data_IF_878913653205
#
_entry.id   IF_878913653205
#
_cell.length_a   1.000
_cell.length_b   1.000
_cell.length_c   1.000
_cell.angle_alpha   90.00
_cell.angle_beta   90.00
_cell.angle_gamma   90.00
#
_symmetry.space_group_name_H-M   'P 1'
#
loop_
_entity.id
_entity.type
_entity.pdbx_description
1 polymer ?
#
# COMPACT_ATOMS: atom_id res chain seq x y z
N UNK A 1 33.85 4.70 -39.12
CA UNK A 1 34.08 4.44 -37.53
C UNK A 1 33.92 5.31 -36.70
N UNK A 2 32.71 6.17 -36.46
CA UNK A 2 32.11 6.77 -35.59
C UNK A 2 31.90 6.38 -34.11
N UNK A 3 33.15 6.57 -33.47
CA UNK A 3 33.13 6.01 -31.75
C UNK A 3 32.38 7.04 -31.19
N UNK A 4 30.83 6.89 -30.96
CA UNK A 4 30.14 7.03 -29.92
C UNK A 4 30.42 6.63 -28.82
N UNK A 5 31.09 7.67 -28.21
CA UNK A 5 31.49 7.96 -26.62
C UNK A 5 30.15 7.94 -26.13
N UNK A 6 29.81 7.12 -25.84
CA UNK A 6 28.46 6.94 -24.88
C UNK A 6 28.30 7.65 -23.78
N UNK A 7 27.83 9.13 -23.77
CA UNK A 7 27.93 9.96 -22.75
C UNK A 7 27.15 9.44 -21.54
N UNK A 8 27.34 9.37 -20.14
CA UNK A 8 26.99 8.53 -19.46
C UNK A 8 25.34 9.74 -18.54
N UNK A 9 24.61 8.86 -18.18
CA UNK A 9 23.32 8.81 -18.02
C UNK A 9 23.21 10.11 -17.44
N UNK A 10 22.40 10.55 -17.59
CA UNK A 10 21.87 11.90 -16.38
C UNK A 10 21.95 11.93 -14.88
N UNK A 11 21.51 10.54 -15.14
CA UNK A 11 20.82 9.88 -13.68
C UNK A 11 20.91 8.45 -13.62
N UNK A 12 21.17 7.97 -12.31
CA UNK A 12 21.79 6.51 -11.88
C UNK A 12 19.81 5.57 -11.41
N UNK A 13 19.59 6.62 -11.39
CA UNK A 13 17.91 6.10 -10.81
C UNK A 13 16.59 7.03 -10.99
N UNK A 14 16.10 6.83 -12.00
CA UNK A 14 14.91 7.21 -12.03
C UNK A 14 13.42 6.93 -10.70
N UNK A 15 12.78 7.29 -10.59
CA UNK A 15 11.71 6.63 -9.27
C UNK A 15 10.59 7.64 -9.83
N UNK A 16 9.07 6.73 -10.56
CA UNK A 16 7.90 7.21 -11.51
C UNK A 16 7.13 7.29 -10.26
N UNK A 17 6.95 8.46 -9.69
CA UNK A 17 5.46 8.37 -8.04
C UNK A 17 6.20 8.74 -7.29
N UNK A 18 6.00 10.37 -6.35
CA UNK A 18 6.05 10.34 -5.28
C UNK A 18 5.28 10.24 -4.32
N UNK A 19 4.48 9.50 -4.69
CA UNK A 19 3.53 8.41 -3.87
C UNK A 19 4.52 8.34 -2.21
N UNK A 20 3.71 7.60 -1.26
CA UNK A 20 4.65 7.17 0.22
C UNK A 20 5.48 6.46 0.25
N UNK A 21 5.59 4.97 -0.70
CA UNK A 21 6.33 4.32 -1.45
C UNK A 21 7.73 5.00 -1.88
N UNK A 22 7.38 5.40 -3.41
CA UNK A 22 8.45 6.25 -4.00
C UNK A 22 9.09 7.47 -3.11
N UNK A 23 8.75 8.02 -2.27
CA UNK A 23 9.50 9.07 -1.34
C UNK A 23 10.31 8.08 -0.31
N UNK A 24 9.88 6.65 -0.02
CA UNK A 24 10.39 6.05 1.04
C UNK A 24 11.80 5.40 0.21
N UNK A 25 11.65 4.67 -0.66
CA UNK A 25 12.74 4.70 -1.64
C UNK A 25 13.88 5.45 -2.26
N UNK A 26 13.14 7.08 -2.35
CA UNK A 26 13.98 8.08 -2.64
C UNK A 26 14.77 8.46 -1.10
N UNK A 27 14.75 8.58 0.01
CA UNK A 27 14.90 8.47 1.29
C UNK A 27 16.18 7.52 1.63
N UNK A 28 15.48 6.19 1.22
CA UNK A 28 16.92 4.79 1.80
C UNK A 28 18.16 5.21 0.46
N UNK A 29 17.36 5.53 -0.94
CA UNK A 29 18.53 5.35 -1.54
C UNK A 29 19.37 6.83 -1.45
N UNK A 30 19.17 7.73 -0.53
CA UNK A 30 19.26 9.23 -0.55
C UNK A 30 20.51 8.90 0.80
N UNK A 31 20.61 8.04 1.46
CA UNK A 31 20.91 8.19 2.81
C UNK A 31 22.36 6.76 2.47
N UNK A 32 21.69 5.53 1.50
CA UNK A 32 22.52 4.44 1.54
C UNK A 32 23.51 4.26 0.10
N UNK A 33 23.52 5.10 -0.47
CA UNK A 33 23.94 4.91 -1.99
C UNK A 33 24.69 6.44 -2.07
N UNK A 34 25.09 6.39 -3.40
CA UNK A 34 26.24 7.98 -3.89
C UNK A 34 25.14 8.04 -5.48
N UNK A 35 23.92 7.83 -5.51
CA UNK A 35 22.99 7.53 -7.05
C UNK A 35 22.83 8.84 -7.00
N UNK A 36 22.69 9.46 -8.07
CA UNK A 36 21.84 10.79 -8.77
C UNK A 36 20.76 10.31 -8.75
N UNK A 37 19.58 10.76 -8.61
CA UNK A 37 18.10 10.39 -8.47
C UNK A 37 17.20 11.35 -8.97
N UNK A 38 16.96 10.81 -10.19
CA UNK A 38 14.92 11.95 -10.54
C UNK A 38 13.90 11.45 -10.03
N UNK A 39 13.51 12.45 -9.16
CA UNK A 39 11.51 11.86 -8.54
C UNK A 39 11.13 12.39 -9.64
N UNK A 40 10.03 11.87 -9.94
CA UNK A 40 8.93 12.48 -10.61
C UNK A 40 7.13 12.35 -9.77
N UNK A 41 6.63 13.34 -10.06
CA UNK A 41 5.40 13.03 -9.69
C UNK A 41 4.36 13.76 -10.75
N UNK A 42 3.31 12.97 -10.78
CA UNK A 42 2.26 13.61 -12.21
C UNK A 42 1.43 14.36 -10.82
N UNK A 43 1.05 13.83 -9.37
CA UNK A 43 0.02 14.34 -8.56
C UNK A 43 0.40 15.77 -8.28
N UNK A 44 -0.71 16.74 -7.48
CA UNK A 44 -0.07 17.77 -6.81
C UNK A 44 0.12 17.57 -5.64
N UNK A 45 1.35 18.19 -4.71
CA UNK A 45 1.63 17.67 -3.30
C UNK A 45 0.69 18.44 -2.59
N UNK A 46 -0.45 19.22 -2.75
CA UNK A 46 -1.50 19.90 -1.89
C UNK A 46 -2.29 18.29 -2.00
N UNK A 47 -2.78 18.30 -2.87
CA UNK A 47 -3.80 17.36 -3.42
C UNK A 47 -3.65 15.80 -2.21
N UNK A 48 -2.19 15.46 -2.54
CA UNK A 48 -1.94 14.23 -1.23
C UNK A 48 -2.08 14.42 0.03
N UNK A 49 -1.67 15.33 0.04
CA UNK A 49 -1.73 15.84 1.64
C UNK A 49 -3.37 15.71 1.99
N UNK A 50 -4.23 16.73 1.21
CA UNK A 50 -5.63 16.48 2.00
C UNK A 50 -6.22 15.22 1.82
N UNK A 51 -5.54 13.93 1.23
CA UNK A 51 -5.98 12.67 1.31
C UNK A 51 -6.53 12.18 2.51
N UNK A 52 -7.73 11.49 2.38
CA UNK A 52 -8.30 11.24 3.59
C UNK A 52 -8.23 9.73 4.49
N UNK A 53 -7.60 8.81 3.21
CA UNK A 53 -7.52 7.80 3.36
C UNK A 53 -6.82 7.00 4.67
N UNK A 54 -6.93 6.34 5.41
CA UNK A 54 -6.77 5.65 6.52
C UNK A 54 -5.79 4.71 6.54
N UNK A 55 -4.42 4.60 6.71
CA UNK A 55 -3.41 3.13 6.11
C UNK A 55 -3.24 2.41 8.04
N UNK A 56 -3.33 1.14 7.39
CA UNK A 56 -3.28 0.22 8.28
C UNK A 56 -1.63 -0.20 8.31
N UNK A 57 0.01 0.61 9.04
CA UNK A 57 0.77 0.48 9.18
C UNK A 57 1.46 -1.15 9.86
N UNK A 58 2.10 -2.05 9.58
CA UNK A 58 2.51 -2.94 10.66
C UNK A 58 3.76 -2.21 11.85
N UNK A 59 4.01 -2.92 12.32
CA UNK A 59 5.22 -3.00 13.47
C UNK A 59 6.47 -2.63 12.36
N UNK A 60 6.58 -3.55 11.78
CA UNK A 60 7.71 -3.62 10.25
C UNK A 60 7.66 -2.63 9.61
N UNK A 61 6.64 -2.11 9.28
CA UNK A 61 6.89 -1.10 8.19
C UNK A 61 7.17 0.14 9.28
N UNK A 62 6.61 0.71 9.90
CA UNK A 62 6.77 1.43 11.66
C UNK A 62 8.36 1.29 11.38
N UNK A 63 8.97 0.86 12.00
CA UNK A 63 10.72 0.10 12.47
C UNK A 63 11.21 0.88 10.75
N UNK A 64 10.89 0.89 9.65
CA UNK A 64 11.34 0.74 8.48
C UNK A 64 11.39 2.39 8.52
N UNK A 65 10.08 2.95 8.29
CA UNK A 65 10.20 4.09 8.29
C UNK A 65 10.83 5.28 9.24
N UNK A 66 10.60 4.78 10.71
CA UNK A 66 11.65 5.54 12.08
C UNK A 66 13.21 5.58 11.22
N UNK A 67 13.95 4.24 10.60
CA UNK A 67 14.88 4.30 10.30
C UNK A 67 15.59 5.48 9.56
N UNK A 68 14.80 6.09 8.34
CA UNK A 68 14.50 7.63 7.12
C UNK A 68 14.11 8.45 8.26
N UNK A 69 13.68 8.56 9.29
CA UNK A 69 13.03 9.72 10.13
C UNK A 69 12.04 10.40 9.47
N UNK A 70 10.90 9.41 8.43
CA UNK A 70 10.10 9.10 7.37
C UNK A 70 8.50 8.83 8.47
N UNK A 71 8.17 8.66 9.92
CA UNK A 71 7.78 8.04 10.55
C UNK A 71 6.53 9.09 11.17
N UNK A 72 5.43 9.58 11.01
CA UNK A 72 4.53 10.26 11.05
C UNK A 72 4.26 10.64 12.79
N UNK A 73 4.15 11.72 13.50
CA UNK A 73 3.62 12.49 14.47
C UNK A 73 2.57 12.13 15.09
N UNK A 74 1.26 11.69 14.06
CA UNK A 74 -0.06 11.06 14.48
C UNK A 74 -0.20 9.97 14.18
N UNK A 75 0.09 8.78 14.95
CA UNK A 75 -0.15 7.76 14.76
C UNK A 75 -1.14 6.79 15.87
N UNK A 76 -2.09 6.17 15.44
CA UNK A 76 -2.86 5.36 16.37
C UNK A 76 -2.46 3.74 16.58
N UNK A 77 -1.83 3.76 17.66
CA UNK A 77 -1.66 2.10 17.96
C UNK A 77 -2.66 1.08 17.74
N UNK A 78 -2.25 -0.04 17.23
CA UNK A 78 -3.16 -1.43 17.16
C UNK A 78 -2.32 -2.39 18.28
N UNK A 79 -3.10 -2.41 19.35
CA UNK A 79 -2.01 -3.21 20.22
C UNK A 79 -3.35 -4.50 20.33
N UNK A 80 -4.39 -4.60 19.89
CA UNK A 80 -5.29 -5.73 19.57
C UNK A 80 -6.04 -6.20 18.35
N UNK A 81 -6.24 -7.15 17.29
CA UNK A 81 -6.69 -7.73 16.25
C UNK A 81 -7.86 -8.71 16.91
N UNK A 82 -8.95 -7.93 16.83
CA UNK A 82 -9.97 -9.05 16.96
C UNK A 82 -10.48 -9.81 15.32
N UNK A 83 -10.74 -11.06 15.08
CA UNK A 83 -11.46 -11.72 13.59
C UNK A 83 -12.62 -12.60 14.30
N UNK A 84 -13.61 -11.55 13.66
CA UNK A 84 -14.96 -12.78 13.84
C UNK A 84 -15.76 -12.99 12.66
N UNK A 85 -16.57 -13.73 12.53
CA UNK A 85 -17.71 -14.03 11.14
C UNK A 85 -18.77 -13.63 11.71
N UNK A 86 -19.85 -12.36 11.34
CA UNK A 86 -20.91 -12.52 11.70
C UNK A 86 -22.15 -13.97 11.62
N UNK A 87 -23.03 -14.10 12.53
CA UNK A 87 -24.17 -14.82 12.91
C UNK A 87 -23.42 -16.31 12.68
N UNK A 88 -22.14 -16.58 13.47
CA UNK A 88 -21.32 -18.03 12.89
C UNK A 88 -20.30 -17.70 14.75
N UNK A 89 -19.95 -19.03 15.33
CA UNK A 89 -18.78 -19.39 15.99
C UNK A 89 -17.83 -19.02 15.91
N UNK A 90 -16.67 -18.93 16.58
CA UNK A 90 -15.55 -18.86 16.30
C UNK A 90 -14.61 -17.54 16.27
N UNK A 91 -13.65 -17.36 17.00
CA UNK A 91 -12.82 -15.60 16.92
C UNK A 91 -11.64 -15.74 17.17
N UNK A 92 -10.59 -15.25 16.30
CA UNK A 92 -9.12 -15.15 16.61
C UNK A 92 -8.85 -14.15 17.45
N UNK A 93 -7.82 -13.74 18.26
CA UNK A 93 -7.15 -12.76 18.87
C UNK A 93 -5.62 -12.83 18.75
N UNK A 94 -5.27 -11.25 17.91
CA UNK A 94 -3.67 -11.36 17.99
C UNK A 94 -3.45 -9.67 19.20
N UNK A 95 -2.65 -10.24 20.23
CA UNK A 95 -2.21 -9.03 21.09
C UNK A 95 -0.96 -9.04 21.10
N UNK A 96 -0.70 -7.63 21.06
CA UNK A 96 0.77 -7.24 21.00
C UNK A 96 1.86 -8.16 21.85
N UNK A 97 1.54 -8.30 22.79
CA UNK A 97 2.04 -9.43 24.50
C UNK A 97 1.99 -10.59 23.68
N UNK A 98 1.70 -11.18 22.51
CA UNK A 98 2.18 -12.60 22.44
C UNK A 98 3.30 -12.54 21.74
N UNK A 99 3.50 -11.14 21.26
CA UNK A 99 5.00 -11.40 20.46
C UNK A 99 6.12 -10.47 20.48
N UNK A 100 6.21 -9.31 22.03
CA UNK A 100 6.68 -8.64 23.16
C UNK A 100 7.40 -7.39 21.98
N UNK A 101 6.08 -6.87 21.22
CA UNK A 101 5.96 -5.30 20.64
C UNK A 101 5.23 -4.26 21.44
N UNK A 102 5.53 -3.29 21.14
CA UNK A 102 4.65 -1.96 22.10
C UNK A 102 3.25 -1.69 20.99
N UNK A 103 3.41 -2.25 20.10
CA UNK A 103 1.83 -2.48 18.85
C UNK A 103 2.04 -3.39 17.77
N UNK A 104 0.83 -3.73 17.23
CA UNK A 104 1.00 -4.67 16.51
C UNK A 104 1.17 -3.74 15.00
N UNK A 105 1.12 -2.93 15.10
CA UNK A 105 1.09 -1.84 14.24
C UNK A 105 0.35 -0.43 14.64
N UNK A 106 0.16 0.69 13.62
CA UNK A 106 -0.85 1.98 13.71
C UNK A 106 -1.59 2.47 12.39
N UNK A 107 -2.36 3.15 13.00
CA UNK A 107 -3.07 3.61 11.76
C UNK A 107 -2.40 5.31 11.78
N UNK A 108 -2.12 5.36 10.42
CA UNK A 108 -1.87 6.56 10.12
C UNK A 108 -2.72 7.38 8.99
N UNK A 109 -2.89 8.65 8.96
CA UNK A 109 -3.44 9.14 7.71
C UNK A 109 -2.33 9.10 6.18
N UNK A 110 -3.34 9.17 5.31
CA UNK A 110 -1.85 8.86 4.02
C UNK A 110 -1.20 10.59 3.85
N UNK A 111 -2.12 11.84 3.93
CA UNK A 111 -1.57 13.01 4.48
C UNK A 111 -0.32 13.56 5.24
N UNK A 112 -0.23 12.87 6.24
CA UNK A 112 0.40 12.87 7.75
C UNK A 112 1.53 11.82 7.07
N UNK A 113 1.60 10.99 7.21
CA UNK A 113 2.73 9.84 6.41
C UNK A 113 3.44 10.80 4.68
N UNK A 114 2.39 11.01 3.95
CA UNK A 114 3.19 12.08 2.98
C UNK A 114 4.27 13.27 3.42
N UNK A 115 3.30 13.74 4.28
CA UNK A 115 3.54 15.20 4.96
C UNK A 115 5.30 14.54 5.59
N UNK A 116 5.57 13.54 6.46
CA UNK A 116 6.78 13.09 7.08
C UNK A 116 7.75 12.85 6.33
N UNK A 117 7.38 12.04 5.14
CA UNK A 117 8.68 11.50 4.04
C UNK A 117 8.64 12.44 3.31
N UNK A 118 8.08 13.27 3.44
CA UNK A 118 8.32 14.98 2.69
C UNK A 118 9.48 15.93 3.39
N UNK A 119 9.40 15.95 4.68
CA UNK A 119 10.10 16.21 5.63
C UNK A 119 11.66 15.77 5.30
N UNK A 120 11.57 14.54 5.75
CA UNK A 120 12.61 13.33 5.88
C UNK A 120 13.50 13.87 4.65
N UNK A 121 13.04 13.21 3.55
CA UNK A 121 13.34 13.85 2.36
C UNK A 121 14.36 15.23 1.86
N UNK A 122 13.55 16.01 2.14
CA UNK A 122 14.29 17.83 2.20
C UNK A 122 15.21 17.07 3.67
N UNK A 123 15.09 16.92 4.47
CA UNK A 123 16.42 16.76 5.34
C UNK A 123 17.98 15.74 5.07
N UNK A 124 17.21 14.87 3.92
CA UNK A 124 18.11 14.00 3.24
C UNK A 124 19.13 15.01 2.19
N UNK A 125 18.11 15.83 1.22
CA UNK A 125 18.85 16.45 0.50
C UNK A 125 19.92 17.38 0.67
N UNK A 126 19.36 18.12 2.21
CA UNK A 126 20.30 19.11 2.85
C UNK A 126 21.85 18.24 3.51
N UNK A 127 21.39 17.15 3.74
CA UNK A 127 22.89 16.31 3.94
C UNK A 127 23.55 15.87 2.27
N UNK A 128 22.83 15.72 1.78
CA UNK A 128 23.27 15.25 0.23
C UNK A 128 22.85 16.00 -0.73
N UNK A 129 23.55 17.32 -1.10
CA UNK A 129 22.97 18.27 -1.86
C UNK A 129 23.23 17.92 -3.63
N UNK A 130 22.42 18.14 -4.38
CA UNK A 130 22.75 17.56 -5.41
C UNK A 130 23.13 16.80 -5.95
N UNK A 131 22.12 15.56 -5.24
CA UNK A 131 21.88 14.19 -5.62
C UNK A 131 20.56 13.53 -6.35
N UNK A 132 19.45 14.67 -5.78
CA UNK A 132 18.26 14.46 -5.95
C UNK A 132 17.57 15.55 -6.94
N UNK A 133 16.78 15.69 -7.94
CA UNK A 133 16.18 16.29 -8.94
C UNK A 133 14.60 15.55 -8.78
N UNK A 134 13.88 16.89 -8.21
CA UNK A 134 11.99 16.89 -8.17
C UNK A 134 11.50 17.22 -9.76
N UNK A 135 10.74 16.29 -10.13
CA UNK A 135 10.24 17.10 -11.43
C UNK A 135 8.47 16.62 -10.67
N UNK A 136 8.03 17.47 -10.26
CA UNK A 136 6.50 17.84 -9.63
C UNK A 136 5.87 17.98 -10.88
N UNK A 137 5.08 17.71 -11.17
CA UNK A 137 3.61 17.83 -11.83
C UNK A 137 3.68 17.72 -13.57
N UNK A 138 4.84 16.32 -13.73
CA UNK A 138 5.16 16.12 -14.20
C UNK A 138 5.20 14.46 -14.95
N UNK A 139 3.93 14.22 -15.14
CA UNK A 139 3.96 12.84 -15.62
C UNK A 139 4.74 12.47 -16.75
N UNK A 140 5.18 11.14 -16.48
CA UNK A 140 5.48 9.96 -17.23
C UNK A 140 4.86 9.51 -18.37
N UNK A 141 5.04 9.86 -19.46
CA UNK A 141 4.10 9.28 -20.68
C UNK A 141 4.68 8.07 -21.26
N UNK A 142 6.01 7.92 -21.34
CA UNK A 142 6.88 6.72 -21.95
C UNK A 142 8.01 6.00 -21.43
N UNK A 143 8.40 4.74 -21.16
CA UNK A 143 10.06 4.56 -20.52
C UNK A 143 10.24 3.61 -22.08
N UNK A 144 11.53 4.00 -22.29
CA UNK A 144 11.82 3.38 -23.85
C UNK A 144 12.91 2.67 -22.98
N UNK A 145 13.10 0.91 -23.58
CA UNK A 145 14.88 0.37 -23.42
C UNK A 145 14.98 0.01 -24.83
N UNK A 146 16.53 0.74 -25.23
CA UNK A 146 16.09 0.40 -26.54
C UNK A 146 17.62 -0.68 -26.58
N UNK A 147 17.40 -2.06 -26.90
CA UNK A 147 18.29 -3.16 -26.98
C UNK A 147 19.49 -2.74 -27.74
N UNK A 148 20.74 -3.06 -27.39
CA UNK A 148 21.41 -3.06 -27.83
C UNK A 148 22.20 -4.65 -28.93
N UNK A 149 23.02 -4.68 -29.64
CA UNK A 149 23.76 -5.48 -30.51
C UNK A 149 24.40 -6.60 -29.82
N UNK A 150 25.40 -6.47 -28.67
CA UNK A 150 25.74 -7.33 -28.08
C UNK A 150 24.45 -8.25 -27.03
N UNK A 151 23.17 -7.75 -27.18
CA UNK A 151 22.23 -8.37 -26.56
C UNK A 151 21.59 -7.80 -25.06
N UNK A 152 22.69 -6.80 -24.69
CA UNK A 152 22.28 -6.02 -23.93
C UNK A 152 21.30 -4.73 -24.16
N UNK A 153 21.02 -3.80 -22.83
CA UNK A 153 20.41 -2.70 -23.35
C UNK A 153 20.56 -1.89 -22.36
N UNK A 154 20.45 -0.65 -23.31
CA UNK A 154 21.44 0.94 -23.02
C UNK A 154 20.06 1.16 -22.09
N UNK A 155 20.75 2.67 -21.56
CA UNK A 155 20.36 3.09 -20.11
C UNK A 155 18.81 3.63 -20.67
N UNK A 156 17.74 3.27 -19.96
CA UNK A 156 16.65 3.78 -19.89
C UNK A 156 16.28 4.84 -20.05
N UNK A 157 15.33 5.47 -21.17
CA UNK A 157 14.93 6.95 -21.58
C UNK A 157 13.66 7.47 -20.94
N UNK A 158 13.14 8.23 -20.51
CA UNK A 158 12.23 8.38 -19.28
C UNK A 158 11.29 9.56 -20.46
N UNK A 159 10.55 9.83 -21.08
CA UNK A 159 9.68 10.99 -21.64
C UNK A 159 8.74 11.28 -20.61
N UNK A 160 8.26 12.74 -20.66
CA UNK A 160 7.56 13.00 -19.45
C UNK A 160 6.83 14.68 -20.38
N UNK A 161 6.20 15.06 -19.58
CA UNK A 161 5.54 15.94 -19.76
C UNK A 161 5.71 17.47 -18.29
N UNK A 162 6.60 18.22 -18.74
CA UNK A 162 6.99 19.08 -17.97
C UNK A 162 6.26 20.16 -17.50
N UNK A 163 5.40 20.80 -16.91
CA UNK A 163 5.01 21.71 -16.43
C UNK A 163 3.34 22.13 -16.00
N UNK A 164 3.06 22.86 -15.57
CA UNK A 164 2.34 23.14 -14.49
C UNK A 164 0.50 23.49 -15.49
N UNK A 165 -0.58 23.07 -14.62
CA UNK A 165 -1.72 23.14 -15.56
C UNK A 165 -2.21 24.42 -16.06
N UNK A 166 -1.36 25.69 -15.86
CA UNK A 166 -1.29 27.15 -16.33
C UNK A 166 -0.58 27.66 -16.97
N UNK A 167 0.85 26.80 -16.78
CA UNK A 167 2.16 27.18 -17.84
C UNK A 167 2.66 26.65 -18.68
N UNK A 168 1.20 25.67 -19.19
CA UNK A 168 1.35 24.34 -20.11
C UNK A 168 2.46 23.44 -20.40
N UNK A 169 2.58 22.48 -21.00
CA UNK A 169 3.47 21.41 -20.73
C UNK A 169 4.27 21.24 -21.83
N UNK A 170 5.63 21.08 -21.29
CA UNK A 170 6.67 20.95 -22.56
C UNK A 170 7.42 19.24 -22.18
N UNK A 171 7.83 18.74 -23.30
CA UNK A 171 8.28 17.66 -23.31
C UNK A 171 9.51 17.56 -22.84
N UNK A 172 10.03 16.39 -21.91
CA UNK A 172 11.44 16.41 -20.98
C UNK A 172 11.61 14.91 -21.45
N UNK A 173 12.85 14.80 -21.71
CA UNK A 173 13.51 13.24 -21.86
C UNK A 173 14.16 13.05 -21.04
N UNK A 174 14.83 12.25 -20.37
CA UNK A 174 16.16 11.74 -19.54
C UNK A 174 16.87 10.77 -19.86
N UNK A 175 17.83 10.10 -19.71
CA UNK A 175 18.05 8.94 -19.73
C UNK A 175 18.57 8.26 -18.20
N UNK A 176 18.89 7.07 -18.03
CA UNK A 176 18.93 6.54 -16.34
C UNK A 176 19.48 5.39 -16.49
N UNK A 177 20.23 4.55 -15.58
CA UNK A 177 20.82 3.17 -15.57
C UNK A 177 19.36 2.54 -15.23
N UNK A 178 18.71 2.67 -14.02
CA UNK A 178 17.36 2.39 -14.44
C UNK A 178 15.84 3.07 -13.62
N UNK A 179 15.10 2.37 -14.34
CA UNK A 179 14.01 3.29 -13.19
C UNK A 179 12.61 2.24 -12.63
N UNK A 180 11.92 2.89 -11.35
CA UNK A 180 11.14 2.30 -10.56
C UNK A 180 10.26 3.10 -10.64
N UNK A 181 8.97 2.65 -11.23
CA UNK A 181 8.22 2.64 -11.17
C UNK A 181 7.27 2.35 -9.71
N UNK A 182 7.14 3.47 -9.14
CA UNK A 182 6.18 3.62 -7.91
C UNK A 182 4.90 4.52 -7.83
N UNK A 183 4.33 4.64 -9.17
CA UNK A 183 3.30 5.19 -9.54
C UNK A 183 1.84 4.38 -9.73
N UNK A 184 1.31 4.20 -8.88
CA UNK A 184 0.08 3.22 -8.91
C UNK A 184 -1.37 3.75 -8.20
N UNK A 185 -2.43 3.53 -8.93
CA UNK A 185 -3.22 4.14 -8.17
C UNK A 185 -4.59 3.18 -7.81
N UNK A 186 -5.44 3.48 -8.15
CA UNK A 186 -6.77 2.61 -7.39
C UNK A 186 -6.65 1.37 -8.11
N UNK A 187 -7.47 0.24 -8.08
CA UNK A 187 -8.05 -0.39 -9.17
C UNK A 187 -8.78 0.18 -10.44
N UNK A 188 -9.05 0.74 -10.50
CA UNK A 188 -10.10 1.60 -11.72
C UNK A 188 -8.76 2.89 -12.72
N UNK A 189 -8.00 3.36 -11.96
CA UNK A 189 -6.46 3.48 -12.45
C UNK A 189 -5.30 2.98 -13.07
N UNK A 190 -5.66 1.82 -12.36
CA UNK A 190 -4.42 0.06 -13.09
C UNK A 190 -5.47 -0.22 -14.06
N UNK A 191 -6.60 -0.21 -14.12
CA UNK A 191 -7.50 -0.38 -14.99
C UNK A 191 -7.38 0.45 -16.37
N UNK A 192 -7.16 1.61 -16.03
CA UNK A 192 -7.24 2.77 -17.70
C UNK A 192 -5.77 3.17 -17.87
N UNK A 193 -4.65 2.90 -17.02
CA UNK A 193 -3.43 2.63 -17.54
C UNK A 193 -3.19 1.45 -18.17
N UNK A 194 -3.54 0.09 -17.68
CA UNK A 194 -3.27 -1.11 -18.65
C UNK A 194 -3.17 -1.47 -20.31
N UNK A 195 -3.22 -0.08 -21.36
CA UNK A 195 -3.16 -0.09 -22.34
C UNK A 195 -1.99 -1.33 -23.30
N UNK A 196 -1.09 -1.92 -22.13
CA UNK A 196 0.24 -2.06 -23.10
C UNK A 196 1.05 -3.62 -22.04
N UNK A 197 0.12 -3.98 -20.84
CA UNK A 197 1.18 -5.08 -20.29
C UNK A 197 -0.04 -6.34 -20.44
N UNK A 198 1.06 -7.64 -21.19
CA UNK A 198 0.32 -8.41 -21.76
C UNK A 198 0.49 -9.72 -20.38
N UNK A 199 0.68 -9.14 -19.33
CA UNK A 199 1.29 -10.47 -18.39
C UNK A 199 0.97 -9.97 -16.79
N UNK A 200 -0.39 -9.38 -16.34
CA UNK A 200 -0.40 -8.83 -15.54
C UNK A 200 -1.94 -9.74 -14.68
N UNK A 201 -1.46 -10.39 -13.83
CA UNK A 201 -3.03 -11.36 -12.83
C UNK A 201 -3.91 -10.22 -12.59
N UNK A 202 -5.17 -9.97 -13.62
CA UNK A 202 -6.26 -9.30 -13.15
C UNK A 202 -7.51 -9.55 -12.46
N UNK A 203 -8.36 -9.42 -11.48
CA UNK A 203 -9.09 -9.93 -11.09
C UNK A 203 -10.33 -8.73 -10.81
N UNK A 204 -11.44 -8.51 -10.77
CA UNK A 204 -12.37 -7.92 -10.42
C UNK A 204 -13.04 -8.65 -9.34
N UNK A 205 -13.19 -7.92 -7.94
CA UNK A 205 -14.09 -8.91 -7.09
C UNK A 205 -15.06 -8.64 -6.82
N UNK A 206 -16.16 -7.94 -7.86
CA UNK A 206 -16.98 -7.68 -7.83
C UNK A 206 -17.61 -6.67 -6.18
N UNK A 207 -16.89 -6.31 -5.89
CA UNK A 207 -16.85 -5.09 -4.48
C UNK A 207 -16.66 -4.21 -4.88
N UNK A 208 -17.13 -3.33 -3.39
CA UNK A 208 -16.65 -1.82 -3.51
C UNK A 208 -16.47 -1.70 -2.26
N UNK A 209 -15.40 -1.20 -1.66
CA UNK A 209 -15.38 -0.42 -0.16
C UNK A 209 -15.90 1.13 0.00
N UNK A 210 -16.45 0.91 1.33
CA UNK A 210 -16.98 2.64 1.57
C UNK A 210 -16.05 2.30 2.65
N UNK A 211 -15.46 3.91 2.57
CA UNK A 211 -15.03 4.52 4.09
C UNK A 211 -14.80 5.47 4.13
N UNK A 212 -15.16 5.44 5.89
CA UNK A 212 -15.67 6.52 6.27
C UNK A 212 -14.83 6.82 7.57
N UNK A 213 -14.96 7.92 8.55
CA UNK A 213 -14.70 7.90 10.07
C UNK A 213 -15.72 7.45 10.62
N UNK A 214 -15.70 7.02 11.83
CA UNK A 214 -16.94 6.70 13.12
C UNK A 214 -16.87 6.93 14.49
N UNK A 215 -17.66 6.91 14.69
CA UNK A 215 -17.27 7.05 16.77
C UNK A 215 -18.73 5.88 16.71
N UNK A 216 -18.03 5.62 18.24
CA UNK A 216 -19.21 4.91 18.88
C UNK A 216 -19.08 5.26 20.21
N UNK A 217 -20.60 4.90 21.29
CA UNK A 217 -20.74 5.30 22.68
C UNK A 217 -19.74 4.48 23.59
N UNK A 218 -19.06 2.69 22.85
CA UNK A 218 -17.88 2.64 23.85
C UNK A 218 -16.65 2.09 23.10
N UNK A 219 -15.99 2.77 22.77
CA UNK A 219 -14.54 2.79 21.74
C UNK A 219 -13.67 2.03 22.58
N UNK A 220 -13.21 0.82 21.91
CA UNK A 220 -12.22 0.11 23.16
C UNK A 220 -10.74 0.92 22.56
N UNK A 221 -9.86 1.80 22.87
CA UNK A 221 -8.18 2.10 22.50
C UNK A 221 -7.59 0.57 21.79
N UNK A 222 -7.26 1.26 20.90
CA UNK A 222 -6.28 0.52 19.91
C UNK A 222 -6.94 -1.26 19.71
N UNK A 223 -8.10 -1.42 20.02
CA UNK A 223 -8.31 -2.28 18.87
C UNK A 223 -9.16 -1.92 17.65
N UNK A 224 -8.22 -2.92 16.57
CA UNK A 224 -8.71 -3.24 15.23
C UNK A 224 -10.14 -4.26 14.99
N UNK A 225 -10.27 -4.34 14.55
CA UNK A 225 -11.69 -5.13 14.15
C UNK A 225 -12.04 -5.29 12.63
N UNK A 226 -12.66 -6.91 12.47
CA UNK A 226 -12.35 -7.65 11.26
C UNK A 226 -13.25 -8.21 11.83
N UNK A 227 -14.03 -8.42 10.74
CA UNK A 227 -15.72 -8.66 10.70
C UNK A 227 -16.05 -9.48 9.17
N UNK A 228 -15.94 -10.87 8.92
CA UNK A 228 -16.77 -10.92 7.90
C UNK A 228 -18.35 -11.38 7.84
N UNK A 229 -18.94 -10.39 6.61
CA UNK A 229 -20.13 -10.32 6.40
C UNK A 229 -20.40 -11.51 5.59
N UNK A 230 -21.94 -12.29 4.59
CA UNK A 230 -22.22 -12.27 3.77
C UNK A 230 -21.79 -11.39 2.67
N UNK A 231 -21.88 -10.21 2.75
CA UNK A 231 -21.26 -9.22 2.08
C UNK A 231 -19.87 -9.20 1.20
N UNK A 232 -19.21 -9.27 2.56
CA UNK A 232 -17.35 -9.30 2.52
C UNK A 232 -17.17 -8.83 4.12
N UNK A 233 -16.07 -8.30 3.82
CA UNK A 233 -15.16 -7.81 5.39
C UNK A 233 -16.08 -6.49 5.74
N UNK A 234 -16.16 -6.41 6.86
CA UNK A 234 -16.38 -4.97 7.43
C UNK A 234 -15.00 -4.68 8.74
N UNK A 235 -14.14 -3.91 8.65
CA UNK A 235 -13.24 -3.68 8.97
C UNK A 235 -13.25 -2.30 10.18
N UNK A 236 -13.08 -2.03 10.92
CA UNK A 236 -12.90 -0.73 12.07
C UNK A 236 -11.43 -0.65 12.71
N UNK A 237 -10.47 -0.04 11.86
CA UNK A 237 -9.27 0.47 12.57
C UNK A 237 -9.56 2.07 13.80
N UNK A 238 -8.74 1.43 14.35
CA UNK A 238 -8.44 2.59 15.50
C UNK A 238 -7.86 3.66 15.01
N UNK A 239 -8.59 5.45 14.95
CA UNK A 239 -7.99 5.70 14.61
C UNK A 239 -8.74 7.46 15.62
N UNK A 240 -7.63 8.00 16.52
CA UNK A 240 -8.07 8.73 17.16
C UNK A 240 -7.57 10.35 16.47
N UNK A 241 -8.47 11.00 16.55
CA UNK A 241 -8.50 12.57 16.33
C UNK A 241 -8.62 13.38 17.30
N UNK A 242 -8.62 14.70 16.54
CA UNK A 242 -8.72 16.00 17.89
C UNK A 242 -10.17 16.11 18.41
N UNK A 243 -11.25 15.36 18.18
CA UNK A 243 -12.64 15.31 18.73
C UNK A 243 -12.50 14.30 19.63
N UNK A 244 -11.14 13.05 19.70
CA UNK A 244 -11.22 11.78 20.69
C UNK A 244 -10.98 10.92 19.70
N UNK A 245 -11.84 9.42 20.64
CA UNK A 245 -11.33 8.03 19.81
C UNK A 245 -12.37 8.05 18.58
N UNK A 246 -11.86 7.33 18.48
CA UNK A 246 -12.49 7.00 16.61
C UNK A 246 -12.10 5.88 15.72
N UNK A 247 -12.74 5.34 14.66
CA UNK A 247 -12.35 4.33 14.11
C UNK A 247 -12.96 4.55 12.37
N UNK A 248 -11.42 4.22 11.63
CA UNK A 248 -11.78 4.35 10.35
C UNK A 248 -12.08 2.96 10.02
N UNK A 249 -13.61 2.90 9.54
CA UNK A 249 -14.42 1.93 8.57
C UNK A 249 -13.63 1.54 6.97
N UNK A 250 -13.93 0.13 6.81
CA UNK A 250 -13.59 -0.20 5.56
C UNK A 250 -14.84 -1.28 5.93
N UNK A 251 -16.24 -0.80 4.42
CA UNK A 251 -16.53 -1.81 4.88
C UNK A 251 -16.71 -2.33 3.61
N UNK A 252 -16.59 -3.56 2.88
CA UNK A 252 -16.85 -4.24 1.83
C UNK A 252 -18.08 -4.68 1.21
N UNK A 253 -18.53 -4.23 0.11
CA UNK A 253 -20.08 -5.12 -0.40
C UNK A 253 -20.21 -5.10 -1.72
N UNK A 254 -21.15 -4.83 -2.21
CA UNK A 254 -21.51 -5.12 -3.79
C UNK A 254 -21.49 -3.78 -4.22
N UNK A 255 -21.18 -3.00 -5.36
CA UNK A 255 -21.28 -2.16 -6.27
C UNK A 255 -22.96 -1.41 -5.86
N UNK A 256 -23.68 -1.87 -6.25
CA UNK A 256 -24.69 -1.24 -5.97
C UNK A 256 -25.57 -1.19 -4.23
N UNK A 257 -25.16 -1.96 -3.30
CA UNK A 257 -25.08 -1.58 -2.27
C UNK A 257 -24.35 -0.70 -1.46
N UNK A 258 -23.04 -0.67 -2.13
CA UNK A 258 -21.93 0.71 -1.97
C UNK A 258 -22.66 2.00 -1.73
N UNK A 259 -23.49 2.35 -3.35
CA UNK A 259 -24.29 3.33 -3.93
C UNK A 259 -24.67 3.37 -2.55
N UNK A 260 -26.17 2.69 -2.65
CA UNK A 260 -27.30 2.30 -1.81
C UNK A 260 -26.61 3.13 -0.50
N UNK A 261 -25.56 2.85 0.47
CA UNK A 261 -25.24 3.10 1.71
C UNK A 261 -24.67 4.30 1.43
N UNK A 262 -24.13 4.59 0.60
CA UNK A 262 -23.41 5.85 0.62
C UNK A 262 -24.28 7.00 0.34
N UNK A 263 -25.23 6.85 -0.38
CA UNK A 263 -26.31 8.04 -0.19
C UNK A 263 -27.52 7.99 0.71
N UNK A 264 -27.06 6.59 1.81
CA UNK A 264 -28.27 7.54 3.14
C UNK A 264 -27.94 8.61 4.10
N UNK A 265 -29.14 8.81 4.71
CA UNK A 265 -29.19 9.51 5.61
C UNK A 265 -28.43 8.68 6.87
N UNK A 266 -27.53 10.04 7.91
CA UNK A 266 -26.99 9.02 8.96
C UNK A 266 -27.33 8.48 9.92
N UNK A 267 -28.32 8.88 9.77
CA UNK A 267 -28.72 7.73 11.28
C UNK A 267 -29.17 6.36 10.70
N UNK A 268 -29.79 6.04 9.29
CA UNK A 268 -30.14 5.31 8.81
C UNK A 268 -28.77 3.87 8.08
N UNK A 269 -27.96 4.70 7.98
CA UNK A 269 -26.66 4.40 7.82
C UNK A 269 -25.94 3.86 9.19
N UNK A 270 -26.05 4.51 10.43
CA UNK A 270 -25.24 4.20 11.58
C UNK A 270 -26.24 2.62 12.06
N UNK A 271 -27.34 3.09 11.76
CA UNK A 271 -27.81 2.02 12.45
C UNK A 271 -27.94 0.33 11.75
N UNK A 272 -28.00 0.48 9.95
CA UNK A 272 -26.98 -0.55 9.45
C UNK A 272 -25.71 -0.93 9.80
N UNK A 273 -25.22 0.03 10.09
CA UNK A 273 -23.94 -0.22 10.32
C UNK A 273 -23.58 -0.87 12.18
N UNK A 274 -24.52 -0.69 12.68
CA UNK A 274 -24.54 -1.31 14.19
C UNK A 274 -25.70 -2.46 14.22
N UNK A 275 -26.05 -2.94 12.85
CA UNK A 275 -26.19 -4.26 13.04
C UNK A 275 -25.59 -5.26 11.94
N UNK A 276 -24.65 -4.59 11.17
CA UNK A 276 -23.44 -4.82 10.09
C UNK A 276 -22.53 -5.85 11.56
N UNK A 277 -22.32 -5.31 12.20
CA UNK A 277 -20.94 -4.82 12.64
C UNK A 277 -21.17 -5.47 14.51
N UNK A 278 -22.33 -5.63 15.39
CA UNK A 278 -23.33 -5.80 16.74
C UNK A 278 -22.63 -4.68 17.17
N UNK A 279 -22.39 -5.02 18.86
CA UNK A 279 -23.19 -4.27 19.94
C UNK A 279 -21.62 -4.06 20.70
N UNK A 280 -20.98 -4.93 20.44
CA UNK A 280 -19.66 -4.88 21.28
C UNK A 280 -18.57 -3.58 21.72
N UNK A 281 -18.93 -2.18 20.99
CA UNK A 281 -19.01 -1.50 21.10
C UNK A 281 -20.15 0.02 21.43
N UNK A 282 -20.73 -0.32 22.00
CA UNK A 282 -21.99 -0.14 21.66
C UNK A 282 -22.84 0.28 20.63
N UNK A 283 -23.24 1.48 20.84
CA UNK A 283 -23.91 2.25 19.13
C UNK A 283 -23.10 2.69 18.86
N UNK A 284 -22.82 3.09 17.24
CA UNK A 284 -22.57 4.01 16.68
C UNK A 284 -23.21 5.57 16.71
N UNK A 285 -22.45 6.52 16.65
CA UNK A 285 -22.96 7.52 17.04
C UNK A 285 -22.74 8.79 16.03
N UNK A 286 -21.96 8.65 15.13
CA UNK A 286 -21.56 9.31 14.20
C UNK A 286 -20.50 8.99 13.12
N UNK A 287 -20.98 9.67 11.73
CA UNK A 287 -20.43 8.85 10.58
C UNK A 287 -19.55 10.53 9.78
N UNK A 288 -18.17 10.33 9.44
CA UNK A 288 -17.93 11.62 8.64
C UNK A 288 -18.54 10.88 7.26
N UNK A 289 -17.36 11.84 6.00
CA UNK A 289 -18.12 11.48 4.45
C UNK A 289 -18.04 10.17 4.13
N UNK A 290 -18.21 9.64 3.45
CA UNK A 290 -18.63 8.21 2.99
C UNK A 290 -17.94 8.25 1.70
N UNK A 291 -16.55 7.53 1.11
CA UNK A 291 -16.00 7.42 0.32
C UNK A 291 -16.44 6.09 -0.39
N UNK A 292 -16.21 5.80 -1.55
CA UNK A 292 -16.46 4.54 -2.42
C UNK A 292 -15.27 3.92 -3.32
N UNK A 293 -14.88 2.81 -3.15
CA UNK A 293 -13.90 2.25 -4.30
C UNK A 293 -14.09 1.60 -4.19
N UNK A 294 -13.64 1.20 -5.67
CA UNK A 294 -14.16 0.08 -6.44
C UNK A 294 -12.57 -1.05 -5.94
N UNK A 295 -12.88 -2.47 -5.48
CA UNK A 295 -11.94 -3.53 -5.12
C UNK A 295 -11.81 -4.49 -6.44
N UNK A 296 -10.30 -4.28 -6.86
CA UNK A 296 -9.99 -5.44 -7.48
C UNK A 296 -8.72 -5.89 -7.29
N UNK A 297 -7.58 -6.87 -7.53
CA UNK A 297 -6.53 -7.08 -8.31
C UNK A 297 -6.23 -7.14 -9.12
N UNK A 298 -4.80 -6.29 -9.01
CA UNK A 298 -3.83 -5.92 -10.20
C UNK A 298 -2.42 -6.78 -9.63
N UNK A 299 -2.09 -7.57 -10.11
CA UNK A 299 -0.72 -7.99 -9.51
C UNK A 299 0.09 -8.26 -10.79
N UNK A 300 1.67 -7.54 -11.17
CA UNK A 300 2.25 -7.99 -11.88
C UNK A 300 3.08 -9.60 -11.38
N UNK A 301 3.12 -10.33 -12.62
CA UNK A 301 3.98 -11.37 -12.60
C UNK A 301 5.40 -11.59 -12.23
N UNK A 302 6.07 -10.72 -13.32
CA UNK A 302 7.33 -9.85 -13.07
C UNK A 302 7.05 -8.46 -12.73
N UNK A 303 7.78 -8.36 -11.80
CA UNK A 303 8.08 -6.77 -11.06
C UNK A 303 9.34 -5.96 -11.58
N UNK A 304 10.13 -6.64 -13.03
CA UNK A 304 11.12 -6.30 -13.65
C UNK A 304 11.12 -6.59 -14.93
N UNK A 305 11.30 -5.58 -15.69
CA UNK A 305 11.59 -5.56 -17.07
C UNK A 305 12.79 -4.53 -17.30
N UNK A 306 14.23 -6.14 -17.53
CA UNK A 306 15.61 -5.45 -17.83
C UNK A 306 16.05 -4.22 -16.72
N UNK A 307 15.82 -2.88 -17.32
CA UNK A 307 16.53 -1.96 -16.92
C UNK A 307 15.11 -0.74 -15.64
N UNK A 308 13.81 -1.81 -16.11
CA UNK A 308 12.50 -1.32 -15.32
C UNK A 308 12.16 -1.90 -14.30
N UNK A 309 11.61 -1.40 -13.29
CA UNK A 309 11.04 -1.97 -12.15
C UNK A 309 9.51 -1.81 -11.67
N UNK A 310 8.35 -2.16 -11.20
CA UNK A 310 7.67 -1.75 -10.65
C UNK A 310 7.61 -2.07 -8.92
N UNK A 311 7.32 -1.04 -7.99
CA UNK A 311 6.75 -1.53 -6.69
C UNK A 311 5.68 -0.69 -6.33
N UNK A 312 5.33 -1.35 -5.12
CA UNK A 312 4.00 -0.78 -4.30
C UNK A 312 2.69 -1.32 -5.61
N UNK A 313 1.73 0.09 -5.02
CA UNK A 313 0.19 0.39 -6.60
C UNK A 313 0.64 0.05 -7.60
N UNK A 314 1.70 0.35 -8.25
CA UNK A 314 2.18 -0.08 -9.24
C UNK A 314 2.60 -1.37 -9.68
N UNK A 315 3.03 -2.05 -8.53
CA UNK A 315 3.35 -3.69 -9.12
C UNK A 315 1.95 -4.50 -8.23
N UNK A 316 1.25 -4.00 -7.99
CA UNK A 316 0.47 -4.79 -6.66
C UNK A 316 -0.64 -3.42 -6.39
N UNK A 317 -2.13 -4.08 -7.03
CA UNK A 317 -3.25 -3.68 -5.93
C UNK A 317 -3.73 -4.82 -5.85
N UNK A 318 -4.39 -5.12 -3.98
CA UNK A 318 -4.51 -6.15 -3.32
C UNK A 318 -6.13 -5.80 -2.59
N UNK A 319 -6.76 -7.32 -2.15
CA UNK A 319 -7.99 -6.85 -1.49
C UNK A 319 -7.12 -6.37 -0.04
N UNK A 320 -8.19 -5.01 0.34
CA UNK A 320 -7.39 -4.16 1.46
C UNK A 320 -7.87 -5.34 2.70
N UNK A 321 -8.03 -6.31 2.85
CA UNK A 321 -7.82 -7.16 3.70
C UNK A 321 -6.46 -7.22 4.87
N UNK A 322 -6.77 -6.96 6.44
CA UNK A 322 -5.60 -6.76 6.91
C UNK A 322 -4.33 -5.72 6.97
N UNK A 323 -4.87 -4.55 5.57
CA UNK A 323 -4.27 -3.66 5.71
C UNK A 323 -2.40 -3.80 4.77
N UNK A 324 -2.38 -5.08 4.01
CA UNK A 324 -1.46 -5.93 3.98
C UNK A 324 -0.75 -4.85 2.51
N UNK A 325 -1.31 -4.22 1.77
CA UNK A 325 -1.24 -4.16 0.22
C UNK A 325 0.24 -2.82 0.47
N UNK A 326 -0.06 -1.98 1.45
CA UNK A 326 0.80 -0.91 1.70
C UNK A 326 2.31 -1.39 2.22
N UNK A 327 1.74 -1.83 3.44
CA UNK A 327 2.95 -2.54 3.78
C UNK A 327 4.26 -3.37 3.27
N UNK A 328 3.48 -3.91 1.98
CA UNK A 328 4.15 -5.30 1.06
C UNK A 328 4.57 -4.39 -0.05
N UNK A 329 4.42 -2.78 -0.03
CA UNK A 329 4.65 -2.36 -1.06
C UNK A 329 5.95 -1.22 -0.21
N UNK A 330 6.02 -0.99 0.73
CA UNK A 330 7.15 -0.09 1.55
C UNK A 330 8.41 -1.44 1.86
N UNK A 331 7.81 -2.65 2.07
CA UNK A 331 8.83 -3.65 1.83
C UNK A 331 9.84 -3.84 0.32
N UNK A 332 8.96 -3.73 -0.58
CA UNK A 332 9.20 -3.66 -1.60
C UNK A 332 10.25 -2.53 -2.14
N UNK A 333 9.95 -1.29 -1.73
CA UNK A 333 10.94 -0.05 -1.42
C UNK A 333 12.61 -0.04 -0.60
N UNK A 334 12.24 -0.71 0.33
CA UNK A 334 13.33 -1.45 1.19
C UNK A 334 14.44 -2.11 0.63
N UNK A 335 13.70 -3.25 0.11
CA UNK A 335 14.86 -4.42 -0.60
C UNK A 335 15.01 -3.38 -2.05
N UNK A 336 14.68 -3.04 -2.54
CA UNK A 336 14.50 -2.07 -3.76
C UNK A 336 16.26 -1.40 -3.33
N UNK A 337 15.95 0.11 -2.42
CA UNK A 337 17.10 0.31 -2.27
C UNK A 337 18.86 -0.50 -1.93
N UNK A 338 17.94 -1.45 -1.12
CA UNK A 338 19.35 -1.93 -0.66
C UNK A 338 20.01 -3.28 -1.41
N UNK A 339 19.07 -3.58 -2.74
CA UNK A 339 19.57 -4.25 -3.43
C UNK A 339 20.48 -3.50 -4.75
N UNK A 340 20.26 -2.15 -4.73
CA UNK A 340 20.41 -1.03 -5.25
C UNK A 340 22.00 -0.28 -5.28
N UNK A 341 22.11 -0.84 -3.83
CA UNK A 341 23.75 -0.51 -3.46
C UNK A 341 24.88 -0.86 -4.07
N UNK A 342 24.13 -2.29 -4.56
CA UNK A 342 25.45 -3.27 -5.31
C UNK A 342 25.83 -2.70 -6.41
N UNK A 343 24.58 -1.58 -7.24
CA UNK A 343 24.77 -0.88 -8.35
C UNK A 343 23.28 -1.12 -8.88
N UNK A 344 23.52 -0.08 -9.74
CA UNK A 344 21.69 0.50 -10.70
C UNK A 344 21.87 -0.51 -11.87
N UNK A 345 21.97 -1.79 -11.85
CA UNK A 345 21.60 -2.35 -12.70
C UNK A 345 21.08 -3.33 -13.09
N UNK A 346 20.46 -4.07 -14.41
CA UNK A 346 20.04 -5.44 -14.26
C UNK A 346 19.39 -6.34 -13.52
N UNK A 347 21.35 -6.52 -13.19
CA UNK A 347 21.03 -7.25 -12.23
C UNK A 347 20.76 -7.18 -10.74
N UNK A 348 21.14 -6.24 -10.47
CA UNK A 348 20.42 -5.69 -8.92
C UNK A 348 18.53 -5.91 -9.50
N UNK A 349 18.37 -5.32 -10.66
CA UNK A 349 16.64 -5.33 -10.44
C UNK A 349 16.19 -6.68 -10.21
N UNK A 350 17.06 -7.76 -11.46
CA UNK A 350 16.45 -9.31 -11.41
C UNK A 350 16.95 -10.05 -10.04
N UNK A 351 17.77 -9.22 -9.20
CA UNK A 351 17.90 -9.91 -7.50
C UNK A 351 17.11 -9.61 -6.78
N UNK A 352 16.74 -7.72 -6.62
CA UNK A 352 15.51 -7.60 -6.04
C UNK A 352 13.95 -8.55 -6.45
N UNK A 353 13.89 -9.00 -7.77
CA UNK A 353 12.61 -9.55 -8.17
C UNK A 353 12.50 -10.82 -7.71
N UNK A 354 14.12 -11.86 -7.34
CA UNK A 354 14.40 -13.08 -6.63
C UNK A 354 13.96 -13.12 -5.67
N UNK A 355 14.68 -12.05 -4.49
CA UNK A 355 14.58 -12.21 -3.13
C UNK A 355 12.99 -11.71 -2.44
N UNK A 356 12.35 -11.25 -3.43
CA UNK A 356 11.09 -10.90 -3.20
C UNK A 356 9.68 -11.87 -3.64
N UNK A 357 10.06 -12.50 -4.29
CA UNK A 357 9.18 -13.55 -5.09
C UNK A 357 8.40 -14.21 -4.47
N UNK A 358 8.82 -14.52 -3.16
CA UNK A 358 8.23 -15.92 -2.24
C UNK A 358 7.25 -14.83 -1.35
N UNK A 359 8.08 -13.58 -0.70
CA UNK A 359 6.83 -13.02 -0.11
C UNK A 359 6.01 -12.45 -0.48
N UNK A 360 6.14 -11.89 -1.63
CA UNK A 360 5.03 -11.50 -2.48
C UNK A 360 4.07 -12.47 -3.09
N UNK A 361 4.51 -13.40 -3.40
CA UNK A 361 3.56 -14.43 -3.68
C UNK A 361 2.73 -15.23 -2.33
N UNK A 362 3.27 -15.43 -1.10
CA UNK A 362 2.65 -15.60 0.16
C UNK A 362 1.34 -14.56 0.29
N UNK A 363 1.85 -13.35 0.75
CA UNK A 363 0.96 -11.76 0.85
C UNK A 363 -0.05 -11.95 -0.01
N UNK A 364 0.05 -12.05 -1.29
CA UNK A 364 -0.87 -11.82 -2.75
C UNK A 364 -1.77 -13.33 -2.26
N UNK A 365 -1.08 -14.24 -2.06
CA UNK A 365 -1.86 -15.81 -1.70
C UNK A 365 -3.04 -15.47 -0.79
N UNK A 366 -2.54 -15.05 0.19
CA UNK A 366 -3.15 -14.96 1.59
C UNK A 366 -4.25 -13.84 1.66
N UNK A 367 -4.16 -12.83 0.81
CA UNK A 367 -5.26 -11.49 0.75
C UNK A 367 -5.82 -11.83 -0.36
N UNK A 368 -5.96 -12.84 -1.62
CA UNK A 368 -6.67 -13.27 -2.03
C UNK A 368 -7.62 -14.20 -1.54
N UNK A 369 -6.50 -15.38 -0.84
CA UNK A 369 -7.93 -16.65 -0.66
C UNK A 369 -8.55 -16.38 0.62
N UNK A 370 -8.36 -15.14 1.59
CA UNK A 370 -9.19 -14.96 2.73
C UNK A 370 -10.39 -14.44 2.98
N UNK A 371 -10.68 -13.48 1.91
CA UNK A 371 -11.63 -12.68 1.69
C UNK A 371 -12.71 -13.85 0.66
N UNK A 372 -12.43 -14.50 0.11
CA UNK A 372 -12.90 -15.60 -0.87
C UNK A 372 -13.25 -16.63 -0.23
N UNK A 373 -12.48 -17.42 0.62
CA UNK A 373 -12.70 -18.09 1.59
C UNK A 373 -14.18 -17.72 2.67
N UNK A 374 -13.95 -16.57 2.78
CA UNK A 374 -14.92 -15.90 3.71
C UNK A 374 -16.11 -15.65 3.00
N UNK A 375 -16.00 -15.17 1.73
CA UNK A 375 -17.46 -14.79 0.72
C UNK A 375 -18.19 -16.08 0.36
N UNK A 376 -18.05 -17.70 0.65
CA UNK A 376 -18.54 -18.52 0.10
C UNK A 376 -20.09 -18.54 0.68
N UNK A 377 -21.15 -18.81 0.33
CA UNK A 377 -22.27 -19.26 1.07
C UNK A 377 -22.82 -20.04 1.40
N UNK A 378 -23.59 -20.04 2.38
CA UNK A 378 -24.07 -21.42 2.81
C UNK A 378 -23.81 -22.06 4.60
N UNK A 379 -24.55 -22.19 4.80
CA UNK A 379 -24.50 -22.21 6.57
C UNK A 379 -23.23 -23.47 6.98
N UNK A 380 -23.39 -24.74 6.50
CA UNK A 380 -22.07 -25.50 6.10
C UNK A 380 -20.72 -24.86 6.41
N UNK A 381 -20.62 -24.12 5.57
CA UNK A 381 -19.13 -23.31 4.90
C UNK A 381 -19.29 -22.60 6.23
N UNK A 382 -19.92 -21.86 6.68
CA UNK A 382 -19.97 -20.77 8.00
C UNK A 382 -19.61 -21.40 9.14
N UNK A 383 -19.54 -22.53 10.09
CA UNK A 383 -19.47 -23.16 10.37
C UNK A 383 -18.29 -23.83 10.42
N UNK A 384 -17.63 -24.28 9.14
CA UNK A 384 -16.22 -24.87 8.86
C UNK A 384 -15.34 -23.86 8.85
N UNK A 385 -15.94 -22.30 9.15
CA UNK A 385 -14.93 -20.70 8.73
C UNK A 385 -14.75 -20.86 10.42
N UNK A 386 -15.84 -20.85 11.39
CA UNK A 386 -16.02 -20.76 12.69
C UNK A 386 -14.77 -21.88 13.33
N UNK A 387 -14.84 -22.99 13.10
CA UNK A 387 -14.06 -23.77 13.06
C UNK A 387 -12.77 -23.45 12.64
N UNK A 388 -12.34 -23.15 11.61
CA UNK A 388 -10.94 -22.68 11.19
C UNK A 388 -10.19 -21.31 12.32
N UNK A 389 -11.32 -20.33 12.48
CA UNK A 389 -10.78 -19.30 13.34
C UNK A 389 -10.53 -20.26 14.67
N UNK A 390 -11.34 -20.81 15.08
CA UNK A 390 -11.34 -21.56 16.19
C UNK A 390 -10.17 -22.62 16.66
N UNK A 391 -9.58 -23.24 15.47
CA UNK A 391 -8.73 -23.83 15.28
C UNK A 391 -7.03 -22.68 15.45
N UNK A 392 -7.30 -21.93 15.12
CA UNK A 392 -6.23 -20.78 14.52
C UNK A 392 -6.01 -20.16 15.80
N UNK A 393 -6.89 -19.81 16.88
CA UNK A 393 -6.80 -20.00 18.28
C UNK A 393 -6.36 -20.85 18.95
N UNK A 394 -6.74 -22.09 19.09
CA UNK A 394 -6.26 -23.17 19.76
C UNK A 394 -4.51 -24.01 19.33
N UNK A 395 -4.20 -23.16 18.37
CA UNK A 395 -2.91 -23.43 17.88
C UNK A 395 -1.72 -22.17 17.48
N UNK A 396 -1.71 -22.10 19.10
CA UNK A 396 -0.32 -20.90 18.71
C UNK A 396 0.89 -20.72 18.02
N UNK A 397 1.64 -21.61 17.35
CA UNK A 397 2.44 -21.84 16.70
C UNK A 397 1.93 -21.59 15.19
N UNK A 398 0.50 -21.76 14.71
CA UNK A 398 0.15 -21.54 13.32
C UNK A 398 -0.40 -19.97 13.03
N UNK A 399 -0.80 -19.65 14.68
CA UNK A 399 -1.58 -18.08 14.95
C UNK A 399 -0.34 -17.24 14.93
N UNK A 400 1.13 -17.06 15.22
CA UNK A 400 2.12 -16.72 15.76
C UNK A 400 2.99 -17.01 14.08
N UNK A 401 2.88 -17.79 13.29
CA UNK A 401 3.81 -17.94 12.01
C UNK A 401 2.26 -16.67 11.50
N UNK A 402 1.61 -16.82 11.40
CA UNK A 402 0.62 -15.73 10.45
C UNK A 402 0.62 -14.45 10.63
N UNK A 403 0.98 -14.34 12.22
CA UNK A 403 0.79 -12.29 12.77
C UNK A 403 2.31 -12.37 12.37
N UNK A 404 3.03 -12.77 12.94
CA UNK A 404 4.51 -12.74 12.13
C UNK A 404 4.99 -12.23 10.77
N UNK A 405 4.34 -12.90 9.96
CA UNK A 405 4.22 -12.75 8.57
C UNK A 405 3.52 -11.56 8.25
N UNK A 406 2.30 -11.11 9.27
CA UNK A 406 1.35 -9.75 8.89
C UNK A 406 2.50 -8.59 9.28
N UNK A 407 3.03 -8.78 10.67
CA UNK A 407 3.63 -7.11 11.13
C UNK A 407 5.20 -7.09 10.49
N UNK A 408 5.97 -8.12 10.21
CA UNK A 408 7.14 -8.27 9.50
C UNK A 408 7.45 -8.81 8.20
N UNK A 409 6.71 -9.42 7.61
CA UNK A 409 6.96 -10.06 6.47
C UNK A 409 8.03 -11.33 6.47
N UNK A 410 8.28 -11.54 5.28
CA UNK A 410 9.67 -12.84 5.74
C UNK A 410 10.88 -12.21 5.77
N UNK A 411 11.36 -11.43 6.70
CA UNK A 411 12.48 -11.44 7.92
C UNK A 411 12.37 -11.22 9.10
N UNK A 412 11.64 -11.95 9.61
CA UNK A 412 11.57 -11.81 11.12
C UNK A 412 11.98 -12.84 12.08
#
# INVERSE_FOLDING_TARGET
MTDTTATAPDFDVAIVGAGPVGLALANWLLRDTDWRIALFDARDAEAAARDPRALALSHGSRVLLQEIGGWPTRATPITHIHVSQRGHFGQAHIRREDYDVPALGHVVQYGDLSAALNAALATQMQRYPNRLTRYDHTPVERIEQLPRADGTVAPARVRALQGGPHEGRHPLAIETEVVVQAEGGLFDDARRQAGGLSHARRRDYGQTAIVAHVRCSAPLAGWAWERFTNEGPLALLPQDDAQGPGYALVWCCSPDEARRRAGLPEDTFLAELSTAFGDRMGHFTQVGPRHTFALGLHAQRIPVDRRVAAIGNAAQTIHPVAGQGFNLGLRDAFEMARTLRDGATPAALARFARERAFDRAVTIGLTDLLPRAFAVPGRPFGHLRGAALTLLECLPPLKHGLARQMMFGQRG
#
